data_IF_362157005462
#
_entry.id   IF_362157005462
#
_cell.length_a   1.000
_cell.length_b   1.000
_cell.length_c   1.000
_cell.angle_alpha   90.00
_cell.angle_beta   90.00
_cell.angle_gamma   90.00
#
_symmetry.space_group_name_H-M   'P 1'
#
loop_
_entity.id
_entity.type
_entity.pdbx_description
1 polymer ?
#
# COMPACT_ATOMS: atom_id res chain seq x y z
N UNK A 1 -19.12 8.33 3.44
CA UNK A 1 -18.31 9.25 3.06
C UNK A 1 -17.86 7.67 1.87
N UNK A 2 -18.25 7.63 0.45
CA UNK A 2 -18.26 6.30 -0.78
C UNK A 2 -16.17 5.71 -0.65
N UNK A 3 -16.71 4.73 0.11
CA UNK A 3 -14.83 3.86 -0.60
C UNK A 3 -14.71 4.48 -1.92
N UNK A 4 -13.17 4.83 -2.13
CA UNK A 4 -12.78 4.48 -3.60
C UNK A 4 -12.63 3.13 -3.66
N UNK A 5 -12.96 3.01 -5.00
CA UNK A 5 -12.78 1.56 -5.28
C UNK A 5 -11.35 1.42 -5.08
N UNK A 6 -11.33 -0.54 -4.66
CA UNK A 6 -9.74 -0.54 -4.33
C UNK A 6 -8.97 -0.59 -5.56
N UNK A 7 -7.97 -0.10 -5.68
CA UNK A 7 -6.89 -0.32 -6.81
C UNK A 7 -7.03 -1.92 -7.41
N UNK A 8 -7.40 -2.19 -8.49
CA UNK A 8 -6.99 -3.42 -9.63
C UNK A 8 -5.76 -3.49 -9.33
N UNK A 9 -4.59 -4.87 -9.00
CA UNK A 9 -3.93 -4.80 -8.95
C UNK A 9 -3.32 -5.33 -10.63
N UNK A 10 -3.95 -5.67 -11.41
CA UNK A 10 -3.55 -6.23 -12.78
C UNK A 10 -3.05 -4.57 -13.14
N UNK A 11 -3.90 -3.61 -12.85
CA UNK A 11 -3.47 -1.94 -13.32
C UNK A 11 -2.28 -1.32 -12.94
N UNK A 12 -1.79 -2.52 -12.21
CA UNK A 12 -0.36 -1.59 -11.85
C UNK A 12 0.76 -1.92 -12.72
N UNK A 13 1.76 -0.91 -13.27
CA UNK A 13 3.18 -0.87 -13.98
C UNK A 13 3.81 -2.30 -12.98
N UNK A 14 4.76 -3.35 -13.66
CA UNK A 14 5.14 -3.89 -12.73
C UNK A 14 6.48 -2.96 -12.41
N UNK A 15 6.91 -2.42 -12.70
CA UNK A 15 8.23 -1.30 -12.57
C UNK A 15 8.00 -0.77 -11.03
N UNK A 16 6.62 0.30 -11.22
CA UNK A 16 5.61 0.83 -10.45
C UNK A 16 4.98 -0.56 -8.87
N UNK A 17 4.61 -1.39 -9.29
CA UNK A 17 5.12 -2.36 -8.06
C UNK A 17 6.12 -2.84 -7.30
N UNK A 18 7.21 -2.73 -8.17
CA UNK A 18 8.40 -3.03 -7.70
C UNK A 18 8.64 -2.14 -6.04
N UNK A 19 8.59 -0.69 -7.07
CA UNK A 19 8.84 0.04 -5.78
C UNK A 19 7.74 0.24 -4.77
N UNK A 20 6.33 -0.47 -4.45
CA UNK A 20 5.30 -0.41 -4.00
C UNK A 20 5.79 -1.62 -2.36
N UNK A 21 6.19 -2.54 -3.33
CA UNK A 21 6.77 -4.03 -2.66
C UNK A 21 7.92 -3.48 -1.66
N UNK A 22 8.73 -2.64 -2.53
CA UNK A 22 10.11 -1.83 -1.59
C UNK A 22 9.73 -0.66 -0.39
N UNK A 23 8.36 0.04 -0.66
CA UNK A 23 8.00 0.43 0.68
C UNK A 23 7.10 -0.38 1.14
N UNK A 24 6.48 -1.30 1.25
CA UNK A 24 5.82 -2.17 1.72
C UNK A 24 6.87 -2.68 3.01
N UNK A 25 8.21 -3.57 2.37
CA UNK A 25 9.47 -4.38 3.40
C UNK A 25 10.06 -3.29 4.20
N UNK A 26 9.91 -1.94 3.69
CA UNK A 26 10.39 -0.50 4.87
C UNK A 26 9.58 -0.28 5.85
N UNK A 27 8.21 -0.81 5.73
CA UNK A 27 7.39 -0.41 6.97
C UNK A 27 7.13 -1.41 7.79
N UNK A 28 7.20 -3.08 6.95
CA UNK A 28 6.83 -4.10 7.55
C UNK A 28 8.12 -5.31 7.59
N UNK A 29 9.30 -4.75 8.35
CA UNK A 29 10.39 -5.39 8.10
C UNK A 29 10.61 -7.07 8.17
N UNK A 30 9.67 -7.40 8.89
CA UNK A 30 9.51 -8.53 9.80
C UNK A 30 8.79 -9.60 8.71
N UNK A 31 7.88 -9.10 8.24
CA UNK A 31 6.91 -9.39 7.15
C UNK A 31 7.43 -9.77 5.50
N UNK A 32 8.83 -10.35 5.17
CA UNK A 32 9.43 -10.51 3.88
C UNK A 32 8.73 -10.97 2.84
N UNK A 33 8.50 -10.11 1.70
CA UNK A 33 7.97 -11.13 0.71
C UNK A 33 8.70 -11.83 -0.40
N UNK A 34 9.29 -12.92 -0.79
CA UNK A 34 10.11 -13.67 -1.94
C UNK A 34 9.78 -13.01 -3.37
N UNK A 35 10.20 -13.82 -4.38
CA UNK A 35 9.70 -13.13 -5.44
C UNK A 35 8.71 -13.71 -6.05
N UNK A 36 8.77 -15.16 -4.98
CA UNK A 36 7.11 -15.45 -5.82
C UNK A 36 6.01 -15.63 -4.93
N UNK A 37 6.36 -14.98 -3.87
CA UNK A 37 4.97 -14.76 -2.86
C UNK A 37 3.83 -14.01 -3.76
N UNK A 38 2.53 -14.92 -3.61
CA UNK A 38 1.20 -14.79 -4.26
C UNK A 38 1.05 -13.18 -3.73
N UNK A 39 1.41 -12.90 -2.71
CA UNK A 39 0.46 -11.55 -1.91
C UNK A 39 1.29 -10.23 -2.61
N UNK A 40 2.12 -10.37 -3.23
CA UNK A 40 2.55 -9.32 -3.64
C UNK A 40 2.08 -7.99 -4.51
N UNK A 41 1.08 -8.81 -5.88
CA UNK A 41 0.32 -8.23 -6.70
C UNK A 41 -0.82 -7.30 -5.51
N UNK A 42 -1.22 -8.00 -4.44
CA UNK A 42 -2.03 -7.43 -3.70
C UNK A 42 -1.54 -6.33 -3.08
N UNK A 43 -0.72 -6.32 -1.64
CA UNK A 43 0.56 -5.85 -1.40
C UNK A 43 0.54 -4.62 -2.26
N UNK A 44 1.15 -4.19 -3.09
CA UNK A 44 1.25 -3.52 -4.17
C UNK A 44 0.08 -2.53 -4.52
N UNK A 45 -1.02 -2.87 -4.36
CA UNK A 45 -2.17 -2.36 -4.40
C UNK A 45 -2.25 -1.60 -3.42
N UNK A 46 -2.38 -1.93 -2.15
CA UNK A 46 -2.57 -1.63 -0.74
C UNK A 46 -1.85 -0.40 -0.38
N UNK A 47 -0.33 -0.38 -0.74
CA UNK A 47 0.25 0.60 -0.63
C UNK A 47 -0.03 1.81 -1.82
N UNK A 48 -0.49 1.34 -2.85
CA UNK A 48 -1.08 1.98 -3.44
C UNK A 48 -2.09 3.06 -3.32
N UNK A 49 -3.21 2.49 -2.77
CA UNK A 49 -4.72 2.96 -2.25
C UNK A 49 -3.71 3.54 -0.81
N UNK A 50 -3.53 3.06 -0.35
CA UNK A 50 -2.68 4.23 1.04
C UNK A 50 -2.50 5.53 1.23
N UNK A 51 -1.42 5.44 0.07
CA UNK A 51 -0.78 6.55 -0.60
C UNK A 51 -1.60 7.66 -1.28
N UNK A 52 -2.51 7.41 -2.15
CA UNK A 52 -3.18 7.66 -2.48
C UNK A 52 -4.87 8.33 -1.70
N UNK A 53 -5.43 7.64 -0.74
CA UNK A 53 -6.05 7.64 -0.13
C UNK A 53 -6.32 9.16 0.32
N UNK A 54 -7.26 10.15 0.76
CA UNK A 54 -7.96 11.13 0.27
C UNK A 54 -7.42 11.90 2.56
N UNK A 55 -7.30 10.59 3.14
CA UNK A 55 -7.37 10.95 4.42
C UNK A 55 -6.57 10.22 5.25
N UNK A 56 -6.08 9.59 6.83
CA UNK A 56 -5.74 8.78 7.37
C UNK A 56 -6.36 7.60 7.38
N UNK A 57 -7.84 8.36 8.08
CA UNK A 57 -8.80 7.36 8.41
C UNK A 57 -9.21 6.79 6.69
N UNK A 58 -9.35 7.18 5.67
CA UNK A 58 -9.21 6.47 5.11
C UNK A 58 -8.40 5.43 4.14
N UNK A 59 -6.85 5.51 4.52
CA UNK A 59 -5.89 4.72 4.32
C UNK A 59 -5.68 3.84 5.71
N UNK A 60 -5.96 3.82 6.58
CA UNK A 60 -6.37 2.75 7.80
C UNK A 60 -7.21 1.78 7.24
N UNK A 61 -8.98 2.05 6.78
CA UNK A 61 -9.41 1.21 6.29
C UNK A 61 -9.01 0.12 5.40
N UNK A 62 -8.13 0.77 4.27
CA UNK A 62 -7.57 -0.35 2.97
C UNK A 62 -6.92 -1.24 4.11
N UNK A 63 -6.15 -1.15 5.21
CA UNK A 63 -5.18 -2.20 5.65
C UNK A 63 -6.02 -2.87 7.24
N UNK A 64 -7.32 -1.92 7.21
CA UNK A 64 -7.90 -2.62 8.69
C UNK A 64 -7.86 -4.25 8.80
N UNK A 65 -7.59 -4.86 7.90
CA UNK A 65 -7.63 -6.31 7.80
C UNK A 65 -6.20 -6.82 8.38
N UNK A 66 -5.27 -6.50 7.86
CA UNK A 66 -4.01 -6.90 8.26
C UNK A 66 -3.35 -7.87 8.96
N UNK A 67 -3.97 -7.53 10.26
CA UNK A 67 -4.09 -8.75 11.74
C UNK A 67 -5.07 -7.98 12.61
N UNK A 68 -6.17 -8.36 13.21
CA UNK A 68 -6.57 -8.18 14.36
C UNK A 68 -5.54 -8.14 15.54
N UNK A 69 -4.31 -8.76 15.93
CA UNK A 69 -3.44 -8.53 16.73
C UNK A 69 -2.16 -7.21 16.28
N UNK A 70 -1.97 -6.71 15.44
CA UNK A 70 -1.45 -5.58 15.37
C UNK A 70 -1.88 -4.28 15.58
N UNK A 71 -1.54 -4.17 17.05
CA UNK A 71 -2.21 -2.73 18.18
C UNK A 71 -2.25 -1.73 17.44
N UNK A 72 -1.24 -1.22 16.10
CA UNK A 72 -2.00 0.32 15.92
C UNK A 72 -1.27 0.21 14.73
N UNK A 73 -2.01 0.34 13.51
CA UNK A 73 -1.97 0.06 11.76
C UNK A 73 -1.42 1.73 12.21
N UNK A 74 -1.56 2.70 12.48
CA UNK A 74 -1.13 4.45 12.14
C UNK A 74 -0.08 4.98 12.10
N UNK A 75 1.03 4.04 12.62
CA UNK A 75 2.15 4.28 12.43
C UNK A 75 2.50 3.72 11.28
N UNK A 76 2.03 2.72 11.03
CA UNK A 76 2.66 2.17 9.26
C UNK A 76 1.55 3.06 8.25
N UNK A 77 0.38 3.35 8.50
CA UNK A 77 -0.35 4.51 6.96
C UNK A 77 0.71 5.38 7.54
N UNK A 78 0.61 6.30 8.26
CA UNK A 78 1.74 7.52 7.93
C UNK A 78 2.98 7.76 7.59
N UNK A 79 3.73 6.01 7.84
CA UNK A 79 5.07 5.98 7.43
C UNK A 79 4.79 6.30 5.45
N UNK A 80 4.04 4.99 5.35
CA UNK A 80 3.45 5.01 3.87
C UNK A 80 3.21 6.14 3.36
N UNK A 81 1.97 6.93 3.68
CA UNK A 81 2.03 8.07 2.88
C UNK A 81 3.08 9.32 3.05
N UNK A 82 3.89 9.18 3.72
CA UNK A 82 5.09 10.24 4.09
C UNK A 82 6.12 9.89 2.45
N UNK A 83 6.25 8.74 2.75
CA UNK A 83 7.12 8.18 1.50
C UNK A 83 6.94 8.05 0.90
N UNK A 84 5.12 8.05 0.18
CA UNK A 84 4.53 8.00 -0.93
C UNK A 84 4.87 9.32 -1.59
N UNK A 85 4.90 10.16 -1.10
CA UNK A 85 4.74 11.79 -1.82
C UNK A 85 6.14 11.91 -2.45
N UNK A 86 7.13 11.01 -2.07
CA UNK A 86 8.47 11.26 -2.79
C UNK A 86 8.41 10.05 -3.73
N UNK A 87 7.69 9.39 -3.84
CA UNK A 87 7.91 8.37 -4.42
C UNK A 87 7.38 8.33 -6.08
N UNK A 88 8.37 8.71 -7.40
CA UNK A 88 8.22 8.66 -9.17
C UNK A 88 7.57 7.35 -9.24
N UNK A 89 6.36 7.69 -9.37
CA UNK A 89 5.21 6.34 -9.93
C UNK A 89 5.37 6.63 -11.29
N UNK A 90 5.10 5.81 -12.69
CA UNK A 90 4.99 5.60 -13.97
C UNK A 90 3.81 5.69 -14.49
N UNK A 91 2.76 5.39 -13.62
CA UNK A 91 1.57 5.22 -14.25
C UNK A 91 0.88 6.16 -13.18
N UNK A 92 -0.34 6.52 -13.98
CA UNK A 92 -1.21 7.75 -14.23
C UNK A 92 -2.25 7.12 -13.21
N UNK A 93 -2.52 7.02 -11.87
CA UNK A 93 -2.97 6.11 -10.46
C UNK A 93 -3.95 7.41 -10.36
N UNK A 94 -5.29 7.26 -10.22
CA UNK A 94 -6.53 8.39 -9.39
C UNK A 94 -7.00 7.51 -8.66
N UNK A 95 -7.53 8.10 -7.09
CA UNK A 95 -8.12 7.90 -6.44
C UNK A 95 -8.89 7.82 -6.44
#
# INVERSE_FOLDING_TARGET
MKSSVPIDPATIREKDKVKLIALYGRVCPNDVLTSDDPRRDCIAAEMLDIGLANSSDSALQVIAWWDPLIENLKPIVASVRRSFRNLKLEGHYRA
#
